data_IF_851489578808
#
_entry.id   IF_851489578808
#
_cell.length_a   1.000
_cell.length_b   1.000
_cell.length_c   1.000
_cell.angle_alpha   90.00
_cell.angle_beta   90.00
_cell.angle_gamma   90.00
#
_symmetry.space_group_name_H-M   'P 1'
#
loop_
_entity.id
_entity.type
_entity.pdbx_description
1 polymer ?
#
# COMPACT_ATOMS: atom_id res chain seq x y z
N UNK A 1 -2.14 -32.72 10.10
CA UNK A 1 -2.22 -31.95 9.82
C UNK A 1 -2.75 -30.39 10.09
N UNK A 2 -2.39 -29.81 11.05
CA UNK A 2 -2.95 -28.13 11.11
C UNK A 2 -4.04 -27.60 9.75
N UNK A 3 -5.17 -27.61 9.99
CA UNK A 3 -5.67 -27.30 8.57
C UNK A 3 -6.19 -25.93 8.49
N UNK A 4 -5.79 -24.99 9.79
CA UNK A 4 -6.60 -24.04 10.49
C UNK A 4 -5.49 -22.71 10.05
N UNK A 5 -5.05 -22.52 8.58
CA UNK A 5 -4.19 -21.73 7.77
C UNK A 5 -5.15 -20.24 8.36
N UNK A 6 -5.97 -19.88 9.10
CA UNK A 6 -7.27 -18.74 8.99
C UNK A 6 -6.42 -17.71 10.08
N UNK A 7 -5.63 -16.41 8.72
CA UNK A 7 -5.48 -15.45 10.06
C UNK A 7 -6.28 -13.95 9.99
N UNK A 8 -6.58 -13.33 10.96
CA UNK A 8 -7.03 -12.11 10.61
C UNK A 8 -5.90 -10.89 9.86
N UNK A 9 -6.26 -10.36 8.83
CA UNK A 9 -6.09 -8.77 8.25
C UNK A 9 -6.61 -7.74 9.49
N UNK A 10 -5.97 -6.82 9.25
CA UNK A 10 -6.41 -4.83 9.49
C UNK A 10 -6.14 -4.08 8.21
N UNK A 11 -6.68 -3.26 7.70
CA UNK A 11 -6.36 -2.47 7.24
C UNK A 11 -6.85 -0.91 7.85
N UNK A 12 -6.14 -0.10 7.78
CA UNK A 12 -6.06 0.50 8.53
C UNK A 12 -6.06 2.22 7.96
N UNK A 13 -7.53 2.99 8.03
CA UNK A 13 -7.75 3.95 7.31
C UNK A 13 -7.49 5.02 8.70
N UNK A 14 -6.63 6.36 8.35
CA UNK A 14 -6.25 7.30 8.76
C UNK A 14 -5.88 8.71 8.45
N UNK A 15 -6.23 9.89 8.62
CA UNK A 15 -6.17 10.86 8.02
C UNK A 15 -4.58 11.45 8.36
N UNK A 16 -3.95 11.95 7.49
CA UNK A 16 -2.92 12.05 7.54
C UNK A 16 -2.40 14.12 7.77
N UNK A 17 -1.71 13.88 8.58
CA UNK A 17 -1.33 15.76 8.59
C UNK A 17 0.08 16.16 7.98
N UNK A 18 0.44 17.28 7.58
CA UNK A 18 1.50 17.66 6.85
C UNK A 18 2.89 17.44 7.65
N UNK A 19 2.96 16.56 9.04
CA UNK A 19 3.91 16.34 10.24
C UNK A 19 4.38 14.54 9.95
N UNK A 20 5.45 14.65 8.98
CA UNK A 20 5.46 12.99 8.94
C UNK A 20 5.55 12.32 10.29
N UNK A 21 6.27 12.82 11.36
CA UNK A 21 6.47 12.11 12.48
C UNK A 21 5.01 11.86 13.10
N UNK A 22 4.23 12.89 12.96
CA UNK A 22 2.75 12.46 13.51
C UNK A 22 1.88 11.30 13.12
N UNK A 23 2.34 11.16 11.76
CA UNK A 23 1.83 10.48 10.83
C UNK A 23 2.28 8.43 11.44
N UNK A 24 3.45 8.99 11.28
CA UNK A 24 4.50 7.75 12.04
C UNK A 24 3.85 7.23 12.90
N UNK A 25 3.53 8.14 14.10
CA UNK A 25 2.96 7.66 15.35
C UNK A 25 1.68 7.50 15.19
N UNK A 26 0.41 7.67 14.58
CA UNK A 26 -0.72 7.17 14.60
C UNK A 26 -0.09 6.20 14.40
N UNK A 27 0.45 5.52 12.50
CA UNK A 27 0.74 4.84 11.93
C UNK A 27 0.78 3.51 13.34
N UNK A 28 1.92 3.73 13.43
CA UNK A 28 2.33 2.87 14.91
C UNK A 28 1.44 2.57 16.13
N UNK A 29 0.46 3.60 16.40
CA UNK A 29 -0.85 3.10 16.80
C UNK A 29 -1.73 2.57 16.59
N UNK A 30 -2.29 2.53 15.27
CA UNK A 30 -3.06 1.88 14.74
C UNK A 30 -2.49 0.24 14.56
N UNK A 31 -1.21 0.01 14.08
CA UNK A 31 -0.69 -1.62 13.69
C UNK A 31 -0.93 -1.93 15.18
N UNK A 32 -0.29 -1.38 16.41
CA UNK A 32 -0.25 -2.06 17.98
C UNK A 32 -2.02 -2.27 18.00
N UNK A 33 -2.96 -1.12 17.71
CA UNK A 33 -4.26 -1.36 17.84
C UNK A 33 -4.78 -2.84 17.30
N UNK A 34 -4.46 -3.25 16.11
CA UNK A 34 -4.85 -3.99 15.27
C UNK A 34 -4.48 -5.39 15.66
N UNK A 35 -2.73 -5.13 15.63
CA UNK A 35 -2.39 -6.59 16.49
C UNK A 35 -2.83 -6.84 17.95
N UNK A 36 -3.21 -5.98 19.09
CA UNK A 36 -3.88 -6.85 19.48
C UNK A 36 -5.58 -7.20 19.61
N UNK A 37 -5.90 -6.81 18.71
CA UNK A 37 -7.33 -7.31 18.11
C UNK A 37 -7.09 -8.64 17.33
N UNK A 38 -5.89 -9.38 17.15
CA UNK A 38 -5.09 -10.27 16.60
C UNK A 38 -5.23 -10.25 15.48
N UNK A 39 -4.92 -9.21 14.78
CA UNK A 39 -4.71 -9.02 13.26
C UNK A 39 -2.73 -9.14 13.18
N UNK A 40 -3.04 -10.64 11.68
CA UNK A 40 -1.08 -10.91 11.78
C UNK A 40 -1.00 -10.40 10.00
N UNK A 41 -1.87 -9.44 10.13
CA UNK A 41 -1.03 -8.61 8.20
C UNK A 41 -1.89 -7.64 9.06
N UNK A 42 -1.72 -6.25 8.68
CA UNK A 42 -1.68 -4.61 8.97
C UNK A 42 -1.52 -3.86 7.41
N UNK A 43 -2.42 -3.81 6.85
CA UNK A 43 -2.13 -2.81 5.66
C UNK A 43 -1.97 -1.40 5.72
N UNK A 44 -1.35 -1.09 5.79
CA UNK A 44 -1.07 1.02 5.81
C UNK A 44 -1.67 1.75 4.64
N UNK A 45 -2.64 3.08 4.87
CA UNK A 45 -2.52 3.88 3.82
C UNK A 45 -1.47 3.51 2.39
N UNK A 46 -1.60 4.06 1.31
CA UNK A 46 -0.93 4.71 0.07
C UNK A 46 -0.25 6.13 1.15
N UNK A 47 0.93 6.46 0.59
CA UNK A 47 1.66 7.52 1.11
C UNK A 47 1.65 8.26 2.82
N UNK A 48 1.17 7.16 3.39
CA UNK A 48 0.39 7.87 4.79
C UNK A 48 1.49 8.47 5.74
N UNK A 49 2.75 8.98 5.19
CA UNK A 49 3.48 9.44 6.00
C UNK A 49 3.28 11.53 5.81
N UNK A 50 2.30 11.67 4.60
CA UNK A 50 2.21 12.67 4.04
C UNK A 50 -0.15 12.90 3.82
N UNK A 51 -0.09 14.57 3.62
CA UNK A 51 -1.41 14.43 3.20
C UNK A 51 -0.55 13.91 1.13
N UNK A 52 -2.19 13.32 0.04
CA UNK A 52 -1.69 13.30 -1.03
C UNK A 52 -0.74 14.56 -1.64
N UNK A 53 0.01 14.73 -2.09
CA UNK A 53 0.83 15.76 -2.36
C UNK A 53 0.71 15.70 -4.14
N UNK A 54 0.20 14.95 -4.22
CA UNK A 54 0.39 14.47 -5.88
C UNK A 54 -0.67 15.82 -6.25
N UNK A 55 -1.66 16.31 -5.92
CA UNK A 55 -2.78 16.86 -5.95
C UNK A 55 -2.27 18.36 -6.88
N UNK A 56 -1.05 18.61 -6.77
CA UNK A 56 0.08 19.41 -7.48
C UNK A 56 1.47 19.11 -8.11
N UNK A 57 1.91 19.68 -9.00
CA UNK A 57 3.27 19.76 -9.30
C UNK A 57 4.14 20.58 -8.51
N UNK A 58 4.88 19.88 -7.53
CA UNK A 58 6.09 20.98 -6.78
C UNK A 58 7.29 20.31 -6.29
N UNK A 59 8.14 20.75 -6.69
CA UNK A 59 9.81 20.38 -6.30
C UNK A 59 9.99 20.19 -5.07
N UNK A 60 9.03 20.96 -4.41
CA UNK A 60 9.33 20.80 -2.89
C UNK A 60 9.26 19.41 -1.98
N UNK A 61 8.04 18.52 -2.89
CA UNK A 61 7.25 17.49 -2.56
C UNK A 61 8.21 16.39 -2.69
N UNK A 62 9.68 16.39 -3.68
CA UNK A 62 10.59 15.39 -3.36
C UNK A 62 11.61 14.97 -2.11
N UNK A 63 11.63 16.02 -1.29
CA UNK A 63 12.16 16.17 -0.22
C UNK A 63 11.02 14.75 1.27
N UNK A 64 9.92 14.40 0.87
CA UNK A 64 9.24 14.03 1.48
C UNK A 64 9.65 12.83 1.20
N UNK A 65 10.70 12.19 0.50
CA UNK A 65 11.05 10.49 -0.33
C UNK A 65 12.24 10.44 0.43
N UNK A 66 12.24 9.09 1.22
CA UNK A 66 13.42 8.92 1.86
C UNK A 66 13.92 7.28 0.68
N UNK A 67 14.92 6.65 1.60
CA UNK A 67 15.88 5.73 0.72
C UNK A 67 15.01 4.11 1.35
N UNK A 68 15.10 2.90 0.46
CA UNK A 68 14.61 2.11 1.53
C UNK A 68 16.35 0.62 0.94
N UNK A 69 16.55 0.73 2.60
CA UNK A 69 15.85 0.85 3.44
C UNK A 69 16.25 2.04 4.34
N UNK A 70 15.45 2.44 5.46
CA UNK A 70 15.38 4.04 5.87
C UNK A 70 14.62 4.48 6.99
N UNK A 71 14.40 5.40 7.71
CA UNK A 71 13.78 5.82 8.59
C UNK A 71 12.21 4.81 9.00
N UNK A 72 11.66 5.15 7.36
CA UNK A 72 10.38 4.17 8.11
C UNK A 72 9.99 3.02 8.11
N UNK A 73 10.80 2.45 7.21
CA UNK A 73 11.05 0.28 7.35
C UNK A 73 11.68 0.50 8.44
N UNK A 74 12.55 1.06 9.36
CA UNK A 74 12.99 1.18 10.29
C UNK A 74 12.65 0.94 11.42
N UNK A 75 11.73 1.55 11.61
CA UNK A 75 10.74 2.01 12.46
C UNK A 75 10.08 0.60 12.74
N UNK A 76 9.09 0.30 11.06
CA UNK A 76 7.92 -0.58 10.92
C UNK A 76 8.97 -1.98 11.13
N UNK A 77 10.30 -2.11 11.12
CA UNK A 77 10.50 -3.22 10.97
C UNK A 77 10.94 -3.53 12.48
N UNK A 78 11.00 -2.55 13.63
CA UNK A 78 10.94 -2.77 14.78
C UNK A 78 9.92 -3.09 15.26
N UNK A 79 8.18 -2.43 14.75
CA UNK A 79 7.09 -3.16 15.07
C UNK A 79 6.72 -4.14 14.61
N UNK A 80 7.30 -4.94 13.63
CA UNK A 80 7.00 -5.93 13.17
C UNK A 80 7.20 -6.70 14.21
N UNK A 81 8.54 -6.74 14.73
CA UNK A 81 8.96 -7.59 15.59
C UNK A 81 8.62 -7.56 17.08
N UNK A 82 8.23 -6.43 17.36
CA UNK A 82 6.86 -5.63 18.82
C UNK A 82 5.89 -6.61 18.66
N UNK A 83 5.25 -6.86 17.80
CA UNK A 83 3.89 -7.16 17.77
C UNK A 83 3.38 -8.39 17.11
N UNK A 84 4.35 -8.87 16.12
CA UNK A 84 4.88 -10.15 15.65
C UNK A 84 3.43 -10.39 14.33
N UNK A 85 3.36 -8.91 13.81
CA UNK A 85 2.48 -8.78 12.94
C UNK A 85 3.20 -8.31 11.54
N UNK A 86 3.12 -8.64 10.13
CA UNK A 86 3.29 -8.83 8.83
C UNK A 86 3.00 -7.12 8.87
N UNK A 87 4.10 -6.27 8.31
CA UNK A 87 3.02 -4.96 7.57
C UNK A 87 3.30 -4.30 6.33
N UNK A 88 2.27 -4.33 5.62
CA UNK A 88 2.79 -3.77 4.51
C UNK A 88 2.65 -2.41 4.50
N UNK A 89 3.67 -1.47 4.04
CA UNK A 89 4.08 -0.05 4.67
C UNK A 89 4.62 0.41 3.15
N UNK A 90 3.70 1.57 2.40
CA UNK A 90 4.02 2.19 1.69
C UNK A 90 4.49 3.44 1.81
N UNK A 91 5.01 3.91 1.01
CA UNK A 91 6.10 4.86 0.95
C UNK A 91 6.91 5.46 -0.03
N UNK A 92 7.42 6.76 0.01
CA UNK A 92 8.25 7.46 -1.21
C UNK A 92 9.46 7.22 -1.34
N UNK A 93 9.90 6.24 -1.91
CA UNK A 93 11.13 6.23 -2.32
C UNK A 93 12.14 6.69 -2.92
N UNK A 94 13.09 7.04 -2.75
CA UNK A 94 14.43 8.10 -3.10
C UNK A 94 15.59 6.52 -3.39
N UNK A 95 15.71 6.40 -4.85
CA UNK A 95 16.65 5.52 -5.12
C UNK A 95 17.91 6.15 -5.44
N UNK A 96 18.13 7.19 -5.97
CA UNK A 96 19.04 7.88 -6.32
C UNK A 96 18.48 9.83 -7.01
N UNK A 97 19.54 10.49 -6.92
CA UNK A 97 19.01 11.56 -7.75
C UNK A 97 18.19 11.78 -8.93
N UNK A 98 17.55 12.21 -8.74
CA UNK A 98 16.15 12.56 -10.12
C UNK A 98 15.37 11.06 -10.17
N UNK A 99 15.97 10.02 -9.53
CA UNK A 99 14.57 9.00 -9.96
C UNK A 99 14.39 8.51 -8.49
N UNK A 100 13.01 8.58 -8.15
CA UNK A 100 12.06 7.84 -7.41
C UNK A 100 10.57 7.38 -7.81
N UNK A 101 10.68 6.74 -6.50
CA UNK A 101 8.89 6.06 -7.00
C UNK A 101 8.21 5.96 -5.88
N UNK A 102 6.82 5.35 -6.23
CA UNK A 102 5.71 5.37 -5.16
C UNK A 102 5.82 3.77 -4.77
N UNK A 103 6.49 3.28 -3.48
CA UNK A 103 6.97 2.03 -3.17
C UNK A 103 6.14 1.67 -2.51
N UNK A 104 6.28 0.34 -1.80
CA UNK A 104 5.73 -0.22 -0.73
C UNK A 104 7.15 -1.91 -0.05
N UNK A 105 7.02 -1.22 1.33
CA UNK A 105 7.70 -2.94 1.38
C UNK A 105 6.59 -3.61 2.51
N UNK A 106 7.21 -4.74 2.13
CA UNK A 106 6.59 -5.73 3.07
C UNK A 106 7.20 -6.15 4.63
N UNK A 107 7.04 -5.70 5.59
CA UNK A 107 8.34 -5.76 6.53
C UNK A 107 7.13 -7.51 7.61
N UNK A 108 7.71 -8.27 7.43
CA UNK A 108 7.94 -9.65 8.36
C UNK A 108 7.28 -9.47 9.98
N UNK A 109 7.43 -10.64 9.98
CA UNK A 109 6.55 -10.92 11.97
C UNK A 109 8.13 -10.48 12.72
N UNK A 110 9.36 -10.97 11.95
CA UNK A 110 10.17 -10.84 12.63
C UNK A 110 10.95 -9.62 12.32
N UNK A 111 10.42 -8.58 11.75
CA UNK A 111 10.95 -7.31 11.15
C UNK A 111 12.26 -6.88 10.29
N UNK A 112 11.96 -8.30 9.42
CA UNK A 112 12.73 -8.00 8.11
C UNK A 112 11.99 -7.76 7.01
N UNK A 113 12.65 -7.05 6.12
CA UNK A 113 12.00 -6.93 4.67
C UNK A 113 12.02 -8.32 3.67
N UNK A 114 10.58 -8.36 3.88
CA UNK A 114 10.45 -9.79 3.23
C UNK A 114 10.28 -9.25 1.66
N UNK A 115 9.64 -8.17 1.37
CA UNK A 115 9.47 -7.63 -0.04
C UNK A 115 9.44 -6.15 -0.25
N UNK A 116 9.59 -6.12 -1.56
CA UNK A 116 9.61 -4.48 -2.02
C UNK A 116 8.89 -4.48 -3.31
N UNK A 117 7.54 -3.30 -3.76
CA UNK A 117 7.23 -3.38 -4.65
C UNK A 117 7.29 -1.83 -4.88
N UNK A 118 7.05 -1.34 -6.61
CA UNK A 118 6.78 -0.55 -7.10
C UNK A 118 5.67 0.04 -8.12
N UNK A 119 5.03 0.79 -7.42
CA UNK A 119 3.82 1.05 -8.40
C UNK A 119 4.31 0.81 -9.77
N UNK A 120 3.96 0.14 -10.96
CA UNK A 120 3.47 -0.16 -12.16
C UNK A 120 2.88 0.57 -13.08
N UNK A 121 1.48 0.97 -12.76
CA UNK A 121 0.59 1.78 -13.40
C UNK A 121 0.83 3.18 -12.56
N UNK A 122 1.16 4.14 -13.31
CA UNK A 122 1.22 5.81 -12.86
C UNK A 122 0.27 6.36 -13.17
N UNK A 123 -0.54 6.87 -12.22
CA UNK A 123 -1.71 7.84 -12.60
C UNK A 123 -1.49 9.15 -13.22
N UNK A 124 -2.01 9.56 -13.89
CA UNK A 124 -1.98 10.97 -14.57
C UNK A 124 -3.44 11.40 -14.78
N UNK A 125 -4.17 11.83 -13.83
CA UNK A 125 -5.33 12.54 -14.28
C UNK A 125 -5.81 13.84 -13.23
N UNK A 126 -6.54 14.74 -13.57
CA UNK A 126 -6.71 16.06 -12.22
C UNK A 126 -6.60 15.89 -11.00
N UNK A 127 -5.61 16.23 -10.08
CA UNK A 127 -5.71 15.99 -8.70
C UNK A 127 -4.42 14.37 -8.30
N UNK A 128 -4.44 14.15 -9.13
CA UNK A 128 -3.29 12.32 -9.28
C UNK A 128 -2.43 12.88 -10.25
N UNK A 129 -1.31 13.96 -10.05
CA UNK A 129 -0.06 13.66 -11.06
C UNK A 129 0.77 13.55 -10.81
N UNK A 130 0.95 11.92 -10.34
CA UNK A 130 1.89 10.75 -9.84
C UNK A 130 2.83 10.43 -10.90
N UNK A 131 2.68 10.75 -12.11
CA UNK A 131 4.19 11.05 -13.42
C UNK A 131 4.97 12.14 -12.69
N UNK A 132 4.70 13.32 -12.37
CA UNK A 132 5.53 14.19 -12.42
C UNK A 132 6.63 13.53 -10.93
N UNK A 133 5.84 12.68 -10.33
CA UNK A 133 6.89 12.43 -9.24
C UNK A 133 7.48 11.29 -9.05
N UNK A 134 7.08 9.98 -10.03
CA UNK A 134 7.04 8.54 -9.22
C UNK A 134 7.86 7.90 -10.79
N UNK A 135 8.82 7.71 -11.40
CA UNK A 135 8.98 6.92 -12.30
C UNK A 135 8.30 5.22 -12.24
N UNK A 136 7.47 4.95 -13.23
CA UNK A 136 7.12 3.44 -13.28
C UNK A 136 7.56 2.30 -12.81
N UNK A 137 7.32 1.43 -12.19
CA UNK A 137 8.00 0.32 -10.95
C UNK A 137 8.93 -0.14 -11.85
N UNK A 138 9.84 -0.85 -11.29
CA UNK A 138 10.98 -1.65 -12.55
C UNK A 138 11.17 -3.24 -11.47
N UNK A 139 10.06 -3.85 -10.60
CA UNK A 139 10.15 -5.04 -10.38
C UNK A 139 9.15 -5.69 -10.40
N UNK A 140 8.66 -5.37 -11.59
CA UNK A 140 7.17 -6.53 -11.49
C UNK A 140 6.21 -6.94 -10.21
N UNK A 141 5.45 -7.47 -11.19
CA UNK A 141 3.86 -7.99 -10.16
C UNK A 141 4.34 -9.07 -9.20
N UNK A 142 4.81 -9.46 -8.57
CA UNK A 142 4.89 -10.39 -7.41
C UNK A 142 4.00 -10.45 -5.97
N UNK A 143 4.30 -11.73 -5.05
CA UNK A 143 4.05 -11.87 -3.79
C UNK A 143 5.11 -12.29 -2.90
N UNK A 144 4.83 -12.57 -1.82
CA UNK A 144 5.89 -12.80 -0.89
C UNK A 144 5.45 -13.59 0.24
N UNK A 145 5.78 -14.61 0.49
CA UNK A 145 5.76 -15.43 1.74
C UNK A 145 6.38 -14.85 2.84
N UNK A 146 5.41 -14.56 3.56
CA UNK A 146 6.00 -13.96 5.30
C UNK A 146 5.68 -15.12 6.33
N UNK A 147 5.57 -14.83 7.53
CA UNK A 147 5.15 -15.89 8.95
C UNK A 147 3.78 -15.91 9.25
N UNK A 148 2.82 -15.20 8.21
CA UNK A 148 1.33 -15.82 8.63
C UNK A 148 0.90 -15.73 7.43
N UNK A 149 1.20 -16.11 6.26
CA UNK A 149 0.99 -16.34 4.44
C UNK A 149 1.56 -15.73 3.11
N UNK A 150 0.91 -16.10 2.27
CA UNK A 150 1.58 -15.49 1.09
C UNK A 150 0.74 -14.20 0.32
N UNK A 151 1.40 -12.91 0.92
CA UNK A 151 0.92 -11.51 0.56
C UNK A 151 1.12 -11.12 -0.92
N UNK A 152 -0.05 -10.69 -1.29
CA UNK A 152 0.57 -9.84 -3.10
C UNK A 152 0.25 -8.47 -2.44
N UNK A 153 1.38 -7.48 -3.47
CA UNK A 153 0.51 -5.96 -3.13
C UNK A 153 0.45 -5.64 -4.20
N UNK A 154 -0.16 -4.75 -4.56
CA UNK A 154 -0.33 -3.63 -5.58
C UNK A 154 -0.48 -2.46 -4.73
N UNK A 155 0.01 -0.89 -5.76
CA UNK A 155 -0.82 0.24 -4.91
C UNK A 155 -1.26 1.17 -5.93
N UNK A 156 -2.72 1.41 -4.95
CA UNK A 156 -3.78 2.18 -5.39
C UNK A 156 -4.32 1.74 -7.09
N UNK A 157 -4.06 2.62 -7.91
CA UNK A 157 -3.92 2.63 -8.91
C UNK A 157 -3.75 1.59 -10.04
N UNK A 158 -2.80 0.39 -9.72
CA UNK A 158 -2.28 -1.09 -10.03
C UNK A 158 -3.92 -1.65 -9.98
N UNK A 159 -4.99 -1.17 -9.21
CA UNK A 159 -5.96 -1.63 -9.32
C UNK A 159 -6.64 -2.02 -10.15
N UNK A 160 -6.94 -0.86 -11.21
CA UNK A 160 -7.82 -0.83 -12.00
C UNK A 160 -7.56 -1.73 -13.36
N UNK A 161 -5.92 -2.61 -13.49
CA UNK A 161 -5.25 -3.40 -14.20
C UNK A 161 -5.80 -5.17 -13.54
N UNK A 162 -6.33 -5.37 -14.59
CA UNK A 162 -6.79 -7.19 -14.08
C UNK A 162 -5.28 -7.50 -14.05
N UNK A 163 -4.50 -7.60 -15.28
CA UNK A 163 -3.82 -7.82 -15.46
C UNK A 163 -2.81 -7.79 -14.13
N UNK A 164 -2.05 -7.01 -13.02
CA UNK A 164 -1.76 -6.93 -12.35
C UNK A 164 -2.09 -8.20 -10.90
N UNK A 165 -3.60 -7.85 -10.97
CA UNK A 165 -4.11 -8.54 -10.09
C UNK A 165 -3.97 -10.28 -10.63
N UNK A 166 -4.00 -10.58 -11.76
CA UNK A 166 -3.43 -12.00 -12.06
C UNK A 166 -2.41 -11.98 -11.81
N UNK A 167 -0.86 -11.34 -12.31
CA UNK A 167 -0.05 -11.85 -11.98
C UNK A 167 0.85 -12.16 -10.67
N UNK A 168 0.12 -10.99 -9.67
CA UNK A 168 0.37 -11.31 -8.25
C UNK A 168 -0.24 -12.65 -7.81
N UNK A 169 -1.46 -13.00 -8.37
CA UNK A 169 -2.24 -14.36 -8.04
C UNK A 169 -1.31 -15.56 -8.42
N UNK A 170 -1.12 -15.52 -9.66
CA UNK A 170 -0.30 -16.13 -10.31
C UNK A 170 1.23 -16.46 -9.62
N UNK A 171 1.68 -15.49 -8.90
CA UNK A 171 3.01 -15.31 -8.14
C UNK A 171 2.64 -15.99 -6.69
N UNK A 172 1.56 -16.53 -6.41
CA UNK A 172 0.90 -17.23 -5.26
C UNK A 172 0.27 -16.33 -4.40
N UNK A 173 -0.43 -15.13 -4.38
CA UNK A 173 -0.61 -14.19 -3.39
C UNK A 173 -1.92 -15.47 -3.14
N UNK A 174 -2.29 -15.45 -1.86
CA UNK A 174 -3.59 -15.97 -1.01
C UNK A 174 -4.76 -14.56 -1.00
N UNK A 175 -3.74 -13.59 -0.70
CA UNK A 175 -4.70 -12.16 -0.71
C UNK A 175 -3.81 -10.94 -1.37
N UNK A 176 -4.77 -10.58 -2.00
CA UNK A 176 -3.98 -9.10 -2.64
C UNK A 176 -4.20 -7.79 -1.86
N UNK A 177 -3.14 -6.90 -1.61
CA UNK A 177 -3.26 -5.47 -0.64
C UNK A 177 -3.12 -4.84 -1.71
N UNK A 178 -4.15 -3.64 -1.65
CA UNK A 178 -4.43 -2.18 -2.77
C UNK A 178 -3.99 -1.07 -1.85
N UNK A 179 -3.37 -0.71 -0.36
CA UNK A 179 -3.06 0.25 -0.23
C UNK A 179 -2.97 2.00 -1.37
N UNK A 180 -4.44 2.30 -0.86
CA UNK A 180 -5.13 3.21 -1.47
C UNK A 180 -5.15 4.92 -0.96
N UNK A 181 -4.36 6.14 -2.39
CA UNK A 181 -5.27 7.26 -1.43
C UNK A 181 -6.23 7.61 -3.02
N UNK A 182 -7.77 7.36 -2.52
CA UNK A 182 -8.73 7.54 -4.04
C UNK A 182 -9.44 8.88 -3.39
N UNK A 183 -9.76 9.54 -3.95
CA UNK A 183 -11.07 10.33 -3.62
C UNK A 183 -11.99 10.95 -4.81
N UNK A 184 -12.48 12.27 -4.31
CA UNK A 184 -13.18 12.90 -5.56
C UNK A 184 -13.00 14.19 -6.06
N UNK A 185 -12.84 14.35 -6.87
CA UNK A 185 -12.92 16.04 -7.42
C UNK A 185 -14.33 16.51 -6.78
N UNK A 186 -14.04 17.75 -5.69
CA UNK A 186 -15.05 18.16 -5.32
C UNK A 186 -16.12 18.57 -6.37
N UNK A 187 -15.86 19.32 -7.20
CA UNK A 187 -16.81 19.14 -8.61
C UNK A 187 -18.05 18.43 -9.15
N UNK A 188 -17.05 16.58 -9.29
CA UNK A 188 -17.54 15.79 -9.89
C UNK A 188 -18.28 15.07 -8.49
N UNK A 189 -18.07 15.12 -7.44
CA UNK A 189 -18.76 14.30 -6.20
C UNK A 189 -20.16 14.02 -6.48
N UNK A 190 -20.98 15.37 -6.34
CA UNK A 190 -22.54 15.09 -6.52
C UNK A 190 -23.47 14.55 -8.05
N UNK A 191 -22.18 14.65 -8.80
CA UNK A 191 -22.88 13.87 -10.12
C UNK A 191 -22.68 12.27 -10.47
N UNK A 192 -21.13 12.51 -10.05
CA UNK A 192 -20.15 10.96 -10.70
C UNK A 192 -19.61 10.24 -9.24
N UNK A 193 -20.11 11.04 -8.43
CA UNK A 193 -19.71 10.15 -6.66
C UNK A 193 -20.28 8.52 -6.96
N UNK A 194 -21.51 8.22 -7.01
CA UNK A 194 -21.77 7.04 -6.83
C UNK A 194 -21.21 6.10 -7.43
N UNK A 195 -21.16 6.22 -9.18
CA UNK A 195 -20.40 5.50 -9.98
C UNK A 195 -18.98 5.55 -10.00
N UNK A 196 -18.56 6.45 -9.59
CA UNK A 196 -16.80 5.94 -9.29
C UNK A 196 -16.63 5.28 -8.03
N UNK A 197 -17.56 5.19 -7.23
CA UNK A 197 -17.15 4.44 -5.85
C UNK A 197 -17.62 2.67 -6.37
N UNK A 198 -18.81 2.53 -7.30
CA UNK A 198 -19.39 1.58 -7.38
C UNK A 198 -18.46 0.63 -8.61
N UNK A 199 -17.62 1.34 -9.34
CA UNK A 199 -16.40 0.69 -10.35
C UNK A 199 -15.42 0.56 -9.76
N UNK A 200 -15.08 1.59 -8.65
CA UNK A 200 -13.90 1.35 -7.60
C UNK A 200 -13.70 -0.05 -7.32
N UNK A 201 -14.85 -0.21 -6.23
CA UNK A 201 -15.73 -1.39 -5.43
C UNK A 201 -15.71 -2.97 -6.73
N UNK A 202 -16.10 -2.52 -7.98
CA UNK A 202 -16.50 -3.69 -8.48
C UNK A 202 -15.48 -4.08 -9.53
N UNK A 203 -14.54 -3.18 -9.90
CA UNK A 203 -13.04 -3.83 -10.41
C UNK A 203 -12.55 -5.10 -9.62
N UNK A 204 -12.68 -4.23 -7.69
CA UNK A 204 -11.33 -5.01 -6.90
C UNK A 204 -12.01 -6.50 -6.83
N UNK A 205 -13.45 -6.36 -6.41
CA UNK A 205 -14.83 -7.57 -6.24
C UNK A 205 -14.39 -8.36 -7.21
N UNK A 206 -14.13 -8.17 -8.85
CA UNK A 206 -13.84 -8.83 -10.49
C UNK A 206 -12.45 -9.39 -9.72
N UNK A 207 -11.44 -8.78 -9.70
CA UNK A 207 -9.88 -9.75 -9.18
C UNK A 207 -10.38 -10.69 -8.30
N UNK A 208 -10.87 -10.65 -7.03
CA UNK A 208 -10.78 -11.31 -6.10
C UNK A 208 -11.71 -12.47 -6.92
N UNK A 209 -12.95 -12.40 -6.87
CA UNK A 209 -13.64 -13.70 -7.67
C UNK A 209 -12.54 -14.54 -9.15
N UNK A 210 -12.00 -13.69 -9.31
CA UNK A 210 -11.67 -14.24 -11.41
C UNK A 210 -10.46 -15.11 -10.64
N UNK A 211 -9.66 -14.60 -9.74
CA UNK A 211 -8.20 -14.98 -9.53
C UNK A 211 -8.61 -15.93 -8.59
N UNK A 212 -9.79 -16.27 -7.28
CA UNK A 212 -9.96 -16.81 -6.25
C UNK A 212 -8.94 -16.86 -5.05
N UNK A 213 -9.02 -15.44 -4.87
CA UNK A 213 -7.66 -14.80 -3.70
C UNK A 213 -8.71 -13.68 -2.64
N UNK A 214 -8.39 -13.25 -2.12
CA UNK A 214 -8.95 -12.45 -0.92
C UNK A 214 -8.44 -11.36 -1.70
N UNK A 215 -9.11 -9.94 -1.61
CA UNK A 215 -8.45 -8.56 -2.00
C UNK A 215 -8.87 -7.82 -0.57
N UNK A 216 -8.47 -6.46 -0.64
CA UNK A 216 -7.94 -6.14 0.94
C UNK A 216 -7.35 -4.36 0.39
#
# INVERSE_FOLDING_TARGET
MDTDHAYKIALVQMACSPEPARNLERATARVREAARAGARVVCLPELFLSPYFCQREDARCFDLAEPIPGPTTGAMGALGRETGAVIIVPLFEKRGPGLYHNSLVVIDADGSIAGRYRKMHIPDDPSYYEKYYFTPGDLGFTAWKTHHGCVGTLICWDQWYPEAARMAALAGAEVIFYPTAIGWHPAEKASEGARQFDAWRTVQRGHAVANGVYVA
#
